data_IF_066724865445
#
_entry.id   IF_066724865445
#
_cell.length_a   1.000
_cell.length_b   1.000
_cell.length_c   1.000
_cell.angle_alpha   90.00
_cell.angle_beta   90.00
_cell.angle_gamma   90.00
#
_symmetry.space_group_name_H-M   'P 1'
#
loop_
_entity.id
_entity.type
_entity.pdbx_description
1 polymer ?
#
# COMPACT_ATOMS: atom_id res chain seq x y z
N UNK A 1 -23.09 -57.10 18.48
CA UNK A 1 -22.03 -57.17 17.90
C UNK A 1 -22.10 -55.74 16.99
N UNK A 2 -22.88 -55.74 15.81
CA UNK A 2 -23.71 -54.95 14.31
C UNK A 2 -23.46 -53.79 15.14
N UNK A 3 -24.37 -53.28 16.26
CA UNK A 3 -24.62 -51.86 16.79
C UNK A 3 -23.30 -51.15 17.02
N UNK A 4 -22.22 -51.78 17.36
CA UNK A 4 -21.29 -51.50 18.19
C UNK A 4 -20.32 -51.04 17.04
N UNK A 5 -20.37 -51.80 16.38
CA UNK A 5 -19.68 -51.03 14.65
C UNK A 5 -20.23 -49.48 13.87
N UNK A 6 -21.59 -49.48 14.06
CA UNK A 6 -21.84 -48.45 13.65
C UNK A 6 -21.53 -47.13 14.91
N UNK A 7 -21.54 -47.16 16.14
CA UNK A 7 -21.23 -46.19 17.30
C UNK A 7 -19.98 -45.74 16.87
N UNK A 8 -19.10 -47.35 16.75
CA UNK A 8 -17.66 -46.71 16.06
C UNK A 8 -17.47 -45.69 14.70
N UNK A 9 -18.24 -46.11 13.91
CA UNK A 9 -18.22 -45.43 12.23
C UNK A 9 -19.20 -43.49 12.85
N UNK A 10 -19.78 -43.80 13.57
CA UNK A 10 -20.39 -42.41 13.54
C UNK A 10 -19.57 -41.52 14.64
N UNK A 11 -18.73 -41.80 15.48
CA UNK A 11 -17.92 -41.23 16.19
C UNK A 11 -16.46 -40.90 15.45
N UNK A 12 -16.19 -41.85 14.63
CA UNK A 12 -14.92 -41.64 13.17
C UNK A 12 -15.45 -40.42 12.55
N UNK A 13 -16.71 -40.27 12.45
CA UNK A 13 -17.41 -38.96 11.27
C UNK A 13 -17.08 -37.97 12.01
N UNK A 14 -17.64 -38.10 13.00
CA UNK A 14 -17.86 -36.61 13.84
C UNK A 14 -16.59 -36.15 14.17
N UNK A 15 -16.04 -36.76 14.61
CA UNK A 15 -13.97 -36.55 14.83
C UNK A 15 -13.90 -36.08 13.49
N UNK A 16 -13.46 -36.49 12.16
CA UNK A 16 -13.04 -36.44 10.75
C UNK A 16 -13.89 -34.66 10.63
N UNK A 17 -14.95 -34.54 10.68
CA UNK A 17 -15.84 -33.21 10.68
C UNK A 17 -15.43 -32.37 11.79
N UNK A 18 -15.02 -32.32 12.86
CA UNK A 18 -14.74 -31.46 13.91
C UNK A 18 -13.39 -31.07 12.93
N UNK A 19 -12.01 -32.29 12.73
CA UNK A 19 -10.96 -31.57 12.28
C UNK A 19 -10.84 -30.81 11.18
N UNK A 20 -12.03 -31.13 10.33
CA UNK A 20 -12.07 -30.05 8.96
C UNK A 20 -12.36 -28.77 9.66
N UNK A 21 -13.64 -28.79 10.28
CA UNK A 21 -14.15 -27.42 10.88
C UNK A 21 -12.87 -26.99 11.43
N UNK A 22 -11.67 -27.19 12.10
CA UNK A 22 -10.84 -26.49 13.00
C UNK A 22 -9.70 -26.11 12.18
N UNK A 23 -9.72 -27.41 10.83
CA UNK A 23 -8.63 -26.55 9.89
C UNK A 23 -9.28 -25.59 9.08
N UNK A 24 -10.26 -25.54 8.82
CA UNK A 24 -11.06 -24.20 8.06
C UNK A 24 -10.73 -23.12 8.84
N UNK A 25 -10.93 -22.85 10.06
CA UNK A 25 -11.06 -21.72 11.11
C UNK A 25 -9.53 -21.33 11.28
N UNK A 26 -8.69 -22.12 11.11
CA UNK A 26 -6.90 -22.24 10.87
C UNK A 26 -6.85 -20.87 9.77
N UNK A 27 -7.41 -21.92 8.32
CA UNK A 27 -6.82 -21.40 7.71
C UNK A 27 -7.07 -19.99 7.36
N UNK A 28 -8.54 -19.95 7.88
CA UNK A 28 -9.28 -18.47 7.70
C UNK A 28 -8.73 -17.27 8.68
N UNK A 29 -8.09 -17.72 9.86
CA UNK A 29 -6.69 -17.07 10.56
C UNK A 29 -5.73 -16.34 9.73
N UNK A 30 -5.10 -17.07 9.28
CA UNK A 30 -3.50 -16.87 8.33
C UNK A 30 -4.08 -15.99 7.49
N UNK A 31 -5.07 -16.18 6.57
CA UNK A 31 -5.45 -15.33 5.68
C UNK A 31 -5.64 -13.74 5.88
N UNK A 32 -6.00 -13.78 7.20
CA UNK A 32 -6.39 -12.33 7.58
C UNK A 32 -4.48 -11.50 7.97
N UNK A 33 -3.70 -12.59 8.81
CA UNK A 33 -2.72 -11.84 8.64
C UNK A 33 -1.50 -11.67 7.55
N UNK A 34 -1.96 -12.02 6.58
CA UNK A 34 -1.44 -12.14 5.12
C UNK A 34 -2.42 -10.62 4.67
N UNK A 35 -3.54 -10.76 4.19
CA UNK A 35 -4.14 -9.14 4.21
C UNK A 35 -3.64 -7.58 4.58
N UNK A 36 -3.49 -7.82 6.06
CA UNK A 36 -3.30 -6.59 7.08
C UNK A 36 -1.61 -6.63 6.57
N UNK A 37 -0.78 -7.70 6.05
CA UNK A 37 0.92 -7.39 5.58
C UNK A 37 1.06 -6.50 4.46
N UNK A 38 -0.08 -7.10 3.40
CA UNK A 38 -0.10 -7.14 2.01
C UNK A 38 -0.54 -5.42 1.81
N UNK A 39 -1.55 -4.64 2.68
CA UNK A 39 -1.90 -3.32 2.24
C UNK A 39 -0.80 -2.58 2.63
N UNK A 40 0.41 -2.83 3.72
CA UNK A 40 1.67 -2.27 4.31
C UNK A 40 2.59 -2.11 3.52
N UNK A 41 2.71 -2.49 2.36
CA UNK A 41 4.28 -2.39 1.29
C UNK A 41 4.18 -1.09 0.52
N UNK A 42 2.33 -0.81 0.16
CA UNK A 42 2.44 0.46 -0.66
C UNK A 42 2.89 1.91 0.23
N UNK A 43 2.26 1.43 1.31
CA UNK A 43 2.66 3.08 2.53
C UNK A 43 4.56 3.21 2.21
N UNK A 44 5.11 1.91 2.34
CA UNK A 44 6.48 2.10 2.67
C UNK A 44 7.21 2.27 1.19
N UNK A 45 6.55 2.01 0.26
CA UNK A 45 6.99 1.95 -1.39
C UNK A 45 6.76 3.51 -1.27
N UNK A 46 5.65 4.53 -1.08
CA UNK A 46 5.05 5.54 -0.92
C UNK A 46 6.10 6.44 -0.17
N UNK A 47 6.49 6.71 1.14
CA UNK A 47 7.08 7.09 1.83
C UNK A 47 8.83 7.09 1.71
N UNK A 48 8.84 5.65 1.04
CA UNK A 48 10.26 5.82 0.04
C UNK A 48 10.81 6.58 -0.94
N UNK A 49 9.45 6.86 -1.77
CA UNK A 49 9.76 7.55 -3.22
C UNK A 49 10.20 8.72 -2.74
N UNK A 50 10.29 9.63 -2.13
CA UNK A 50 10.92 11.05 -1.56
C UNK A 50 12.44 10.39 -1.43
N UNK A 51 12.67 9.53 -0.38
CA UNK A 51 13.67 9.58 0.21
C UNK A 51 14.81 9.13 -1.02
N UNK A 52 14.10 8.19 -1.74
CA UNK A 52 14.93 7.99 -3.11
C UNK A 52 15.53 8.98 -4.24
N UNK A 53 14.21 9.92 -4.66
CA UNK A 53 14.44 10.98 -5.28
C UNK A 53 15.28 11.60 -4.60
N UNK A 54 15.34 12.26 -3.81
CA UNK A 54 16.41 13.01 -2.39
C UNK A 54 18.11 12.48 -2.96
N UNK A 55 18.11 11.84 -2.26
CA UNK A 55 18.94 10.80 -2.42
C UNK A 55 20.30 10.97 -3.54
N UNK A 56 19.17 10.13 -4.88
CA UNK A 56 19.61 10.41 -6.09
C UNK A 56 19.95 12.00 -6.61
N UNK A 57 19.26 12.86 -6.08
CA UNK A 57 19.52 14.58 -6.47
C UNK A 57 21.40 14.94 -5.83
N UNK A 58 21.44 14.09 -4.36
CA UNK A 58 22.72 14.30 -3.52
C UNK A 58 24.14 13.56 -4.42
N UNK A 59 23.69 12.41 -4.46
CA UNK A 59 24.68 11.78 -5.45
C UNK A 59 24.77 12.42 -6.60
N UNK A 60 24.18 12.95 -7.24
CA UNK A 60 24.65 14.07 -8.59
C UNK A 60 25.50 15.36 -7.82
N UNK A 61 24.93 15.74 -6.96
CA UNK A 61 25.62 17.18 -6.50
C UNK A 61 27.49 16.38 -5.56
N UNK A 62 27.46 14.98 -5.19
CA UNK A 62 28.32 14.73 -4.75
C UNK A 62 29.05 14.48 -5.76
N UNK A 63 28.93 14.04 -6.81
CA UNK A 63 29.50 13.89 -8.27
C UNK A 63 30.09 14.92 -9.09
N UNK A 64 29.31 16.14 -9.04
CA UNK A 64 29.49 17.05 -9.68
C UNK A 64 30.86 17.99 -8.91
N UNK A 65 30.91 18.15 -7.14
CA UNK A 65 32.00 18.12 -6.40
C UNK A 65 33.18 17.69 -6.40
N UNK A 66 32.76 16.28 -6.83
CA UNK A 66 34.23 15.72 -7.09
C UNK A 66 34.70 15.67 -8.22
N UNK A 67 33.74 16.33 -9.39
CA UNK A 67 34.30 16.70 -10.84
C UNK A 67 35.20 17.71 -10.84
N UNK A 68 34.76 18.99 -9.80
CA UNK A 68 35.74 19.65 -9.67
C UNK A 68 36.72 19.82 -8.73
N UNK A 69 37.13 19.04 -8.04
CA UNK A 69 38.45 18.85 -7.66
C UNK A 69 39.65 18.76 -8.71
N UNK A 70 40.91 18.76 -8.56
CA UNK A 70 41.74 19.24 -9.06
C UNK A 70 42.26 17.58 -9.01
N UNK A 71 42.46 16.55 -8.45
CA UNK A 71 42.82 15.40 -7.62
C UNK A 71 42.71 14.49 -8.56
N UNK A 72 41.21 14.72 -9.07
CA UNK A 72 40.91 13.00 -9.82
C UNK A 72 41.16 13.31 -11.23
N UNK A 73 41.78 11.97 -11.59
CA UNK A 73 42.41 11.10 -12.62
C UNK A 73 41.50 11.89 -14.12
N UNK A 74 42.25 11.68 -15.12
CA UNK A 74 41.21 12.16 -16.48
C UNK A 74 40.28 10.68 -16.81
N UNK A 75 40.73 9.74 -16.54
CA UNK A 75 39.70 8.69 -16.51
C UNK A 75 38.24 8.17 -15.54
N UNK A 76 38.83 8.96 -14.02
CA UNK A 76 37.51 8.88 -13.36
C UNK A 76 36.56 9.96 -13.68
N UNK A 77 37.37 10.92 -13.92
CA UNK A 77 36.06 12.26 -14.15
C UNK A 77 35.66 11.56 -15.46
N UNK A 78 36.14 11.30 -16.29
CA UNK A 78 35.06 10.87 -17.92
C UNK A 78 34.05 9.67 -17.30
N UNK A 79 34.33 8.93 -16.39
CA UNK A 79 33.53 8.21 -15.34
C UNK A 79 32.52 8.67 -14.81
N UNK A 80 32.57 9.23 -14.02
CA UNK A 80 32.18 10.05 -13.47
C UNK A 80 30.92 10.89 -13.68
N UNK A 81 31.36 11.71 -14.85
CA UNK A 81 30.44 12.13 -15.85
C UNK A 81 29.65 11.17 -16.56
N UNK A 82 29.93 9.91 -17.16
CA UNK A 82 29.17 9.25 -17.47
C UNK A 82 27.92 8.42 -16.51
N UNK A 83 28.07 8.73 -15.40
CA UNK A 83 27.62 8.06 -13.75
C UNK A 83 26.31 9.92 -13.78
N UNK A 84 27.12 10.49 -13.76
CA UNK A 84 26.01 11.87 -13.41
C UNK A 84 24.82 11.36 -14.88
N UNK A 85 25.67 11.70 -16.24
CA UNK A 85 24.77 11.69 -17.24
C UNK A 85 23.57 10.43 -17.29
N UNK A 86 23.99 8.82 -16.65
CA UNK A 86 22.56 8.32 -16.30
C UNK A 86 22.12 8.19 -15.19
N UNK A 87 22.43 8.83 -13.98
CA UNK A 87 21.32 9.30 -12.79
C UNK A 87 20.80 10.01 -13.39
N UNK A 88 21.40 11.22 -13.78
CA UNK A 88 20.37 11.92 -14.50
C UNK A 88 19.46 11.96 -15.32
N UNK A 89 19.28 10.90 -16.49
CA UNK A 89 18.25 9.82 -16.97
C UNK A 89 17.38 9.34 -16.73
N UNK A 90 17.72 8.50 -15.60
CA UNK A 90 17.29 7.75 -15.06
C UNK A 90 17.00 8.15 -13.89
N UNK A 91 16.04 9.33 -13.56
CA UNK A 91 15.97 9.81 -11.85
C UNK A 91 14.62 8.80 -11.39
N UNK A 92 15.34 8.18 -10.30
CA UNK A 92 14.19 7.18 -9.72
C UNK A 92 13.11 7.93 -9.53
N UNK A 93 11.76 8.46 -10.22
CA UNK A 93 10.36 9.05 -9.99
C UNK A 93 9.37 7.46 -10.16
N UNK A 94 9.08 7.07 -9.13
CA UNK A 94 7.89 6.56 -9.07
C UNK A 94 6.71 7.14 -9.75
N UNK A 95 6.29 6.57 -10.91
CA UNK A 95 5.36 6.79 -11.87
C UNK A 95 4.04 6.29 -11.95
N UNK A 96 2.72 6.59 -11.41
CA UNK A 96 1.59 5.57 -11.39
C UNK A 96 1.39 5.62 -13.44
N UNK A 97 1.57 4.61 -14.11
CA UNK A 97 1.21 4.65 -15.48
C UNK A 97 1.99 5.88 -16.33
N UNK A 98 2.60 6.49 -15.68
CA UNK A 98 3.26 7.71 -16.26
C UNK A 98 2.43 9.09 -16.11
N UNK A 99 1.17 8.66 -15.79
CA UNK A 99 0.11 9.87 -15.19
C UNK A 99 0.45 10.63 -14.16
N UNK A 100 1.38 10.00 -13.05
CA UNK A 100 1.17 10.46 -11.77
C UNK A 100 2.63 10.15 -11.06
N UNK A 101 3.46 11.10 -10.58
CA UNK A 101 4.40 10.79 -9.97
C UNK A 101 3.95 10.67 -8.53
N UNK A 102 4.62 9.61 -8.15
CA UNK A 102 3.74 9.18 -6.66
C UNK A 102 4.86 9.71 -5.72
N UNK A 103 4.53 10.79 -5.35
CA UNK A 103 4.94 11.30 -3.83
C UNK A 103 4.08 12.19 -2.92
N UNK A 104 4.46 12.11 -1.40
CA UNK A 104 3.34 12.09 -0.38
C UNK A 104 2.79 12.89 -0.71
N UNK A 105 3.05 14.24 -1.51
CA UNK A 105 1.89 15.84 -1.86
C UNK A 105 0.92 14.47 -2.37
N UNK A 106 0.98 14.12 -3.24
CA UNK A 106 -0.24 13.60 -4.29
C UNK A 106 -0.90 12.99 -3.49
N UNK A 107 -0.62 11.82 -2.44
CA UNK A 107 -1.34 10.76 -1.77
C UNK A 107 -1.92 11.67 -0.88
N UNK A 108 -1.51 13.02 -0.09
CA UNK A 108 -1.86 13.71 0.84
C UNK A 108 -2.91 14.28 0.01
N UNK A 109 -2.86 14.72 -0.77
CA UNK A 109 -3.98 15.60 -1.93
C UNK A 109 -4.92 14.31 -1.97
N UNK A 110 -4.79 13.17 -2.29
CA UNK A 110 -6.00 12.22 -2.66
C UNK A 110 -6.62 11.96 -1.07
N UNK A 111 -6.10 11.74 -0.31
CA UNK A 111 -6.67 11.39 0.76
C UNK A 111 -7.38 12.83 1.33
N UNK A 112 -6.87 14.16 0.80
CA UNK A 112 -7.74 15.38 1.47
C UNK A 112 -8.75 15.39 0.41
N UNK A 113 -8.92 15.04 -0.99
CA UNK A 113 -9.35 14.92 -1.46
C UNK A 113 -10.85 13.92 -1.37
N UNK A 114 -10.79 12.59 -0.81
CA UNK A 114 -11.63 11.57 -0.80
C UNK A 114 -12.12 11.63 0.31
N UNK A 115 -11.61 12.58 1.83
CA UNK A 115 -11.71 13.14 3.27
C UNK A 115 -12.81 14.00 2.44
N UNK A 116 -12.72 15.03 1.64
CA UNK A 116 -13.77 15.92 1.38
C UNK A 116 -15.21 15.49 0.43
N UNK A 117 -15.41 14.60 -0.40
CA UNK A 117 -15.74 13.89 -0.60
C UNK A 117 -16.82 13.35 0.15
N UNK A 118 -16.08 12.39 1.10
CA UNK A 118 -16.97 11.69 2.17
C UNK A 118 -18.17 12.89 2.98
N UNK A 119 -17.20 14.19 3.57
CA UNK A 119 -17.86 14.79 4.33
C UNK A 119 -18.81 15.28 3.91
N UNK A 120 -19.35 15.42 2.49
CA UNK A 120 -19.84 16.13 1.61
C UNK A 120 -20.96 15.25 1.23
N UNK A 121 -20.75 13.26 0.93
CA UNK A 121 -21.84 13.31 1.42
C UNK A 121 -22.34 12.53 2.47
N UNK A 122 -21.69 12.67 3.48
CA UNK A 122 -22.39 12.23 4.68
C UNK A 122 -23.51 13.75 5.09
N UNK A 123 -23.08 15.38 4.98
CA UNK A 123 -23.97 16.08 5.32
C UNK A 123 -25.44 16.49 4.37
N UNK A 124 -24.64 15.19 3.00
CA UNK A 124 -26.03 15.72 1.96
C UNK A 124 -26.98 14.23 2.70
N UNK A 125 -26.31 13.18 3.06
CA UNK A 125 -27.07 12.14 4.11
C UNK A 125 -28.26 12.56 4.95
N UNK A 126 -27.26 13.46 6.00
CA UNK A 126 -28.27 13.74 7.12
C UNK A 126 -29.09 14.68 6.85
N UNK A 127 -28.74 15.35 5.88
CA UNK A 127 -29.84 16.53 5.62
C UNK A 127 -30.93 15.97 4.48
N UNK A 128 -30.86 14.83 4.26
CA UNK A 128 -32.78 14.08 3.63
C UNK A 128 -33.28 13.38 4.82
N UNK A 129 -32.35 13.57 5.70
CA UNK A 129 -32.78 12.47 6.95
C UNK A 129 -34.02 13.15 7.65
N UNK A 130 -33.54 14.25 7.88
CA UNK A 130 -34.52 15.96 8.57
C UNK A 130 -35.80 16.10 7.69
N UNK A 131 -35.76 16.09 6.62
CA UNK A 131 -36.84 16.38 6.00
C UNK A 131 -38.30 15.06 6.17
N UNK A 132 -37.62 13.99 6.43
CA UNK A 132 -38.37 12.70 6.07
C UNK A 132 -39.25 12.76 7.58
N UNK A 133 -38.56 13.65 8.45
CA UNK A 133 -39.34 13.23 10.03
C UNK A 133 -40.05 14.62 9.91
N UNK A 134 -40.76 15.64 9.09
CA UNK A 134 -41.45 16.98 9.12
C UNK A 134 -42.62 16.49 8.60
N UNK A 135 -42.76 15.74 7.88
CA UNK A 135 -44.02 15.54 6.36
C UNK A 135 -45.01 14.58 7.31
N UNK A 136 -44.74 14.27 8.81
CA UNK A 136 -45.57 12.94 9.51
C UNK A 136 -46.40 13.78 10.30
N UNK A 137 -46.07 15.26 10.81
CA UNK A 137 -46.46 15.74 11.91
C UNK A 137 -47.43 16.95 11.44
N UNK A 138 -48.33 16.75 10.23
CA UNK A 138 -49.35 17.83 9.62
C UNK A 138 -50.19 17.22 9.36
N UNK A 139 -51.19 15.90 9.64
CA UNK A 139 -51.94 15.40 9.63
C UNK A 139 -52.87 15.15 11.44
#
# INVERSE_FOLDING_TARGET
MILNRFQDMYCQINVALANIAQNHAKNSLEVHDYILAQDNYGLVIIFSSDAVTLESQKIIDLAYKELRKRSTTKLQKEELKRLVVKVKYYVPSLTAAKFFKINRNTILGLISVATTYSIVIIQLGDSNFDVNNNTNSTN
#
